data_IF_287941961451
#
_entry.id   IF_287941961451
#
_cell.length_a   1.000
_cell.length_b   1.000
_cell.length_c   1.000
_cell.angle_alpha   90.00
_cell.angle_beta   90.00
_cell.angle_gamma   90.00
#
_symmetry.space_group_name_H-M   'P 1'
#
loop_
_entity.id
_entity.type
_entity.pdbx_description
1 polymer ?
#
# COMPACT_ATOMS: atom_id res chain seq x y z
N UNK A 1 -8.70 16.30 10.87
CA UNK A 1 -7.79 15.31 10.18
C UNK A 1 -6.68 15.75 9.21
N UNK A 2 -5.66 14.83 9.52
CA UNK A 2 -4.27 15.50 8.60
C UNK A 2 -4.46 15.04 7.39
N UNK A 3 -3.78 15.82 5.88
CA UNK A 3 -4.44 15.35 5.02
C UNK A 3 -3.75 14.32 4.00
N UNK A 4 -2.77 13.52 4.98
CA UNK A 4 -2.26 12.48 4.44
C UNK A 4 -3.54 11.07 5.07
N UNK A 5 -4.14 11.55 6.58
CA UNK A 5 -5.35 10.42 6.55
C UNK A 5 -6.50 10.70 5.63
N UNK A 6 -6.84 12.15 5.40
CA UNK A 6 -7.98 12.44 3.91
C UNK A 6 -7.30 11.70 2.84
N UNK A 7 -6.16 11.76 2.14
CA UNK A 7 -5.96 11.06 0.94
C UNK A 7 -5.99 9.64 1.20
N UNK A 8 -6.02 9.22 2.67
CA UNK A 8 -5.74 7.82 2.58
C UNK A 8 -7.64 7.04 2.57
N UNK A 9 -7.86 7.35 3.21
CA UNK A 9 -9.59 7.47 3.02
C UNK A 9 -9.76 8.15 1.61
N UNK A 10 -9.45 8.84 0.88
CA UNK A 10 -10.16 8.85 -0.48
C UNK A 10 -9.51 7.57 -1.04
N UNK A 11 -8.56 7.16 -0.93
CA UNK A 11 -7.80 6.56 -1.58
C UNK A 11 -8.71 5.16 -1.30
N UNK A 12 -8.94 5.00 -0.50
CA UNK A 12 -9.54 3.53 0.30
C UNK A 12 -10.95 3.35 -0.17
N UNK A 13 -11.82 4.85 -0.36
CA UNK A 13 -12.90 4.52 -0.78
C UNK A 13 -13.23 4.61 -2.11
N UNK A 14 -12.18 5.37 -2.72
CA UNK A 14 -12.26 5.10 -4.42
C UNK A 14 -11.84 3.87 -4.99
N UNK A 15 -11.13 2.52 -4.12
CA UNK A 15 -10.30 1.51 -4.49
C UNK A 15 -11.37 0.15 -3.34
N UNK A 16 -11.95 0.82 -2.81
CA UNK A 16 -12.81 -0.04 -1.54
C UNK A 16 -12.55 -1.21 -2.52
N UNK A 17 -12.84 -2.11 -4.01
CA UNK A 17 -12.91 -3.08 -3.99
C UNK A 17 -11.46 -3.53 -4.29
N UNK A 18 -10.99 -2.87 -5.02
CA UNK A 18 -9.61 -3.61 -4.58
C UNK A 18 -9.05 -4.01 -3.11
N UNK A 19 -9.19 -3.24 -2.85
CA UNK A 19 -8.58 -3.50 -1.37
C UNK A 19 -9.30 -4.45 -0.37
N UNK A 20 -11.06 -4.67 -0.97
CA UNK A 20 -11.55 -6.00 -0.24
C UNK A 20 -10.97 -6.96 -0.85
N UNK A 21 -10.63 -7.18 -2.45
CA UNK A 21 -9.97 -8.26 -2.68
C UNK A 21 -8.89 -8.92 -2.05
N UNK A 22 -7.99 -7.58 -2.03
CA UNK A 22 -6.58 -8.33 -1.97
C UNK A 22 -6.52 -8.29 -0.29
N UNK A 23 -7.54 -8.10 0.89
CA UNK A 23 -7.89 -8.47 2.43
C UNK A 23 -8.29 -10.05 1.83
N UNK A 24 -8.98 -10.15 1.12
CA UNK A 24 -9.81 -11.94 1.44
C UNK A 24 -7.95 -12.23 1.01
N UNK A 25 -7.20 -12.35 -0.43
CA UNK A 25 -5.69 -13.16 -0.49
C UNK A 25 -5.04 -12.98 0.40
N UNK A 26 -4.86 -11.79 1.15
CA UNK A 26 -4.18 -11.51 2.24
C UNK A 26 -4.06 -12.63 3.76
N UNK A 27 -5.39 -12.69 3.84
CA UNK A 27 -5.89 -13.53 4.93
C UNK A 27 -5.48 -14.67 4.69
N UNK A 28 -5.79 -15.35 3.51
CA UNK A 28 -5.73 -16.92 2.99
C UNK A 28 -3.55 -16.85 3.16
N UNK A 29 -3.33 -15.59 2.39
CA UNK A 29 -1.98 -15.93 2.10
C UNK A 29 -1.03 -16.10 3.88
N UNK A 30 -1.85 -15.19 4.78
CA UNK A 30 -1.45 -15.74 6.13
C UNK A 30 -1.67 -16.95 6.67
N UNK A 31 -2.29 -18.08 6.15
CA UNK A 31 -2.89 -19.35 6.25
C UNK A 31 -1.96 -20.62 5.50
N UNK A 32 -1.39 -20.36 4.02
CA UNK A 32 -0.57 -20.92 3.19
C UNK A 32 0.09 -19.89 2.39
N UNK A 33 1.38 -19.37 3.09
CA UNK A 33 2.18 -18.12 1.73
C UNK A 33 2.55 -18.88 0.99
N UNK A 34 2.64 -20.46 0.93
CA UNK A 34 3.14 -20.89 -0.67
C UNK A 34 2.38 -20.94 -1.92
N UNK A 35 1.05 -21.69 -1.34
CA UNK A 35 -0.06 -21.25 -1.88
C UNK A 35 -0.91 -19.99 -3.07
N UNK A 36 -0.84 -19.06 -1.46
CA UNK A 36 -0.87 -17.98 -2.01
C UNK A 36 -0.20 -17.03 -2.48
N UNK A 37 0.93 -17.24 -2.67
CA UNK A 37 1.98 -16.28 -3.28
C UNK A 37 1.48 -15.47 -4.55
N UNK A 38 1.40 -16.30 -5.46
CA UNK A 38 1.43 -15.77 -6.31
C UNK A 38 0.19 -14.99 -6.80
N UNK A 39 -1.16 -15.03 -6.27
CA UNK A 39 -2.33 -14.82 -5.77
C UNK A 39 -2.12 -13.40 -5.13
N UNK A 40 -1.24 -13.39 -3.90
CA UNK A 40 -0.90 -12.25 -3.36
C UNK A 40 -0.27 -11.20 -3.83
N UNK A 41 0.84 -11.78 -4.70
CA UNK A 41 1.74 -10.75 -5.30
C UNK A 41 1.13 -9.82 -6.22
N UNK A 42 -0.03 -10.77 -7.27
CA UNK A 42 -0.65 -10.31 -8.40
C UNK A 42 -1.58 -9.32 -7.64
N UNK A 43 -2.21 -9.70 -6.85
CA UNK A 43 -3.16 -8.20 -6.29
C UNK A 43 -2.69 -7.91 -5.47
N UNK A 44 -1.93 -7.30 -4.85
CA UNK A 44 -0.79 -6.52 -3.87
C UNK A 44 -0.11 -5.95 -5.13
N UNK A 45 0.62 -6.07 -6.17
CA UNK A 45 0.91 -5.29 -7.26
C UNK A 45 0.29 -4.32 -7.32
N UNK A 46 -1.41 -3.96 -7.66
CA UNK A 46 -2.46 -3.76 -8.10
C UNK A 46 -2.41 -2.92 -6.48
N UNK A 47 -2.53 -2.97 -5.83
CA UNK A 47 -2.81 -2.01 -4.26
C UNK A 47 -1.38 -1.08 -4.50
N UNK A 48 -0.01 -1.86 -4.33
CA UNK A 48 0.88 -0.80 -4.45
C UNK A 48 1.01 -0.22 -5.74
N UNK A 49 0.48 -0.26 -7.17
CA UNK A 49 0.30 0.60 -8.22
C UNK A 49 -0.60 1.98 -7.33
N UNK A 50 -1.67 1.65 -7.47
CA UNK A 50 -2.63 2.78 -6.51
C UNK A 50 -2.20 2.96 -5.34
N UNK A 51 -1.14 2.70 -4.36
CA UNK A 51 -0.89 3.50 -3.01
C UNK A 51 0.29 4.65 -3.72
N UNK A 52 1.32 4.21 -5.03
CA UNK A 52 2.25 4.78 -5.42
C UNK A 52 1.69 6.03 -5.87
N UNK A 53 0.54 5.74 -7.15
CA UNK A 53 -0.22 7.03 -7.29
C UNK A 53 -0.63 8.12 -6.80
N UNK A 54 -1.61 7.37 -5.36
CA UNK A 54 -2.10 8.21 -4.68
C UNK A 54 -0.95 8.85 -3.93
N UNK A 55 0.68 8.51 -3.16
CA UNK A 55 1.15 9.20 -2.54
C UNK A 55 2.11 10.34 -3.69
N UNK A 56 2.40 9.59 -5.05
CA UNK A 56 2.54 10.65 -6.10
C UNK A 56 1.75 12.04 -5.98
N UNK A 57 0.68 11.73 -6.17
CA UNK A 57 -0.41 13.16 -6.00
C UNK A 57 -0.18 13.65 -4.59
N UNK A 58 -0.45 12.92 -3.56
CA UNK A 58 0.02 13.67 -2.77
C UNK A 58 1.77 14.53 -2.25
N UNK A 59 2.53 13.96 -2.73
CA UNK A 59 3.58 14.62 -2.74
C UNK A 59 3.85 15.79 -4.42
N UNK A 60 3.29 15.44 -5.08
CA UNK A 60 3.61 16.38 -6.41
C UNK A 60 2.30 17.59 -5.91
N UNK A 61 1.59 17.46 -5.49
CA UNK A 61 0.69 19.06 -4.64
C UNK A 61 1.63 19.77 -3.61
N UNK A 62 2.30 19.31 -3.34
CA UNK A 62 3.67 19.95 -2.38
C UNK A 62 4.67 20.65 -3.12
N UNK A 63 5.27 20.27 -4.35
CA UNK A 63 6.02 20.81 -5.21
C UNK A 63 6.17 22.34 -5.40
N UNK A 64 4.90 22.91 -5.12
CA UNK A 64 4.64 24.31 -5.45
C UNK A 64 5.36 25.59 -4.41
N UNK A 65 6.15 24.44 -3.30
CA UNK A 65 7.11 25.33 -2.35
C UNK A 65 8.05 24.33 -1.77
N UNK A 66 9.13 25.18 -1.31
CA UNK A 66 10.37 24.62 -0.88
C UNK A 66 10.92 23.81 0.27
N UNK A 67 9.37 22.88 0.31
CA UNK A 67 9.54 22.23 1.62
C UNK A 67 9.36 20.64 0.95
N UNK A 68 10.33 19.88 0.65
CA UNK A 68 10.62 18.64 0.46
C UNK A 68 10.97 17.56 1.26
N UNK A 69 11.36 17.99 2.73
CA UNK A 69 10.89 17.22 3.94
C UNK A 69 10.06 16.94 4.58
N UNK A 70 8.42 18.13 3.93
CA UNK A 70 7.40 17.92 4.52
C UNK A 70 6.80 16.85 3.59
N UNK A 71 6.90 16.66 2.59
CA UNK A 71 6.48 15.55 1.72
C UNK A 71 7.21 14.15 1.88
N UNK A 72 8.05 13.91 2.43
CA UNK A 72 8.93 12.75 3.00
C UNK A 72 7.94 12.58 4.49
N UNK A 73 7.75 13.35 5.09
CA UNK A 73 6.86 13.21 6.33
C UNK A 73 5.59 12.81 6.18
N UNK A 74 4.88 13.27 5.27
CA UNK A 74 3.72 12.62 4.64
C UNK A 74 3.36 11.34 3.74
N UNK A 75 4.67 11.15 2.79
CA UNK A 75 4.51 9.72 2.53
C UNK A 75 4.83 8.55 3.81
N UNK A 76 5.90 9.33 4.65
CA UNK A 76 6.06 8.46 5.63
C UNK A 76 4.77 7.30 6.48
N UNK A 77 3.79 9.08 6.93
CA UNK A 77 2.58 8.60 7.74
C UNK A 77 1.58 7.93 6.67
N UNK A 78 1.64 8.31 5.51
CA UNK A 78 0.59 7.66 4.92
C UNK A 78 0.76 6.34 4.57
N UNK A 79 2.01 6.00 4.33
CA UNK A 79 2.79 4.30 4.55
C UNK A 79 2.19 3.69 5.21
N UNK A 80 2.92 4.70 6.59
CA UNK A 80 2.59 3.83 8.00
C UNK A 80 1.01 3.26 8.64
N UNK A 81 0.26 4.16 7.58
CA UNK A 81 -1.00 3.59 8.21
C UNK A 81 -2.04 2.45 6.87
N UNK A 82 -1.73 2.35 6.26
CA UNK A 82 -1.07 1.34 5.16
C UNK A 82 -0.99 0.17 5.76
N UNK A 83 0.35 0.03 6.24
CA UNK A 83 1.06 -1.33 6.79
C UNK A 83 0.05 -1.40 8.36
N UNK A 84 -0.02 -0.16 9.02
CA UNK A 84 -1.46 -0.83 10.39
C UNK A 84 -2.38 -1.32 9.76
N UNK A 85 -3.06 -1.19 8.67
CA UNK A 85 -4.33 -2.08 7.94
C UNK A 85 -3.54 -3.09 7.29
N UNK A 86 -2.62 -3.47 6.85
CA UNK A 86 -1.78 -4.41 5.91
C UNK A 86 -0.36 -4.88 6.54
N UNK A 87 -0.48 -5.15 7.57
CA UNK A 87 1.15 -5.62 8.47
C UNK A 87 2.16 -6.30 6.99
N UNK A 88 1.24 -7.33 6.46
CA UNK A 88 2.47 -8.32 5.27
C UNK A 88 2.29 -7.45 3.89
N UNK A 89 2.20 -6.26 3.73
CA UNK A 89 1.94 -5.43 2.13
C UNK A 89 3.54 -5.62 1.35
N UNK A 90 3.96 -5.54 2.28
CA UNK A 90 5.70 -5.40 2.19
C UNK A 90 6.62 -6.55 1.32
N UNK A 91 5.71 -7.26 2.11
CA UNK A 91 5.72 -9.32 1.48
C UNK A 91 5.77 -8.79 -0.50
N UNK A 92 4.75 -8.22 -0.63
CA UNK A 92 4.16 -8.05 -2.09
C UNK A 92 5.62 -7.90 -3.31
N UNK A 93 5.48 -9.03 -4.08
CA UNK A 93 6.50 -9.23 -4.74
C UNK A 93 8.18 -9.78 -4.25
N UNK A 94 8.16 -10.29 -3.18
CA UNK A 94 9.14 -10.86 -2.48
C UNK A 94 9.04 -12.28 -2.52
N UNK A 95 9.34 -12.87 -3.78
CA UNK A 95 10.09 -14.21 -3.82
C UNK A 95 10.26 -14.86 -2.81
N UNK A 96 9.79 -15.79 -2.00
CA UNK A 96 10.84 -16.21 -0.49
C UNK A 96 11.66 -17.81 -1.33
N UNK A 97 12.68 -17.02 -1.90
CA UNK A 97 13.72 -18.55 -2.44
C UNK A 97 14.47 -19.02 -1.25
N UNK A 98 13.91 -20.26 -0.64
CA UNK A 98 14.10 -21.28 0.35
C UNK A 98 15.29 -21.29 -0.54
N UNK A 99 16.58 -21.58 -0.16
CA UNK A 99 18.32 -21.63 -0.53
C UNK A 99 18.08 -23.19 -0.30
N UNK A 100 18.42 -24.12 -1.19
CA UNK A 100 17.86 -25.97 -0.55
C UNK A 100 19.17 -25.85 0.28
#
# INVERSE_FOLDING_TARGET
>A
MTKYKKYFQEMRGANQEAFKQFRKIHDLFATDRVRYQDDFNREGQKIMEIIQEWEKRLCSRMEGGKNSVYSANLSEKFRNEIRSEFPKIDLVGVRLTFAA
#
